data_IF_492340501033
#
_entry.id   IF_492340501033
#
_cell.length_a   1.000
_cell.length_b   1.000
_cell.length_c   1.000
_cell.angle_alpha   90.00
_cell.angle_beta   90.00
_cell.angle_gamma   90.00
#
_symmetry.space_group_name_H-M   'P 1'
#
loop_
_entity.id
_entity.type
_entity.pdbx_description
1 polymer ?
#
# COMPACT_ATOMS: atom_id res chain seq x y z
N UNK A 1 13.99 -29.61 -20.20
CA UNK A 1 14.46 -31.28 -20.42
C UNK A 1 13.38 -31.70 -20.39
N UNK A 2 13.01 -32.19 -21.51
CA UNK A 2 12.12 -32.65 -22.26
C UNK A 2 11.60 -34.47 -21.80
N UNK A 3 11.49 -34.98 -20.83
CA UNK A 3 10.85 -35.76 -21.16
C UNK A 3 10.24 -36.84 -21.70
N UNK A 4 10.52 -37.73 -22.72
CA UNK A 4 9.81 -38.28 -23.80
C UNK A 4 8.57 -38.73 -23.16
N UNK A 5 7.24 -37.84 -23.71
CA UNK A 5 5.60 -38.40 -23.15
C UNK A 5 5.96 -39.53 -23.48
N UNK A 6 5.47 -40.41 -22.06
CA UNK A 6 5.08 -41.70 -22.20
C UNK A 6 3.94 -42.22 -22.62
N UNK A 7 3.92 -42.90 -23.82
CA UNK A 7 2.89 -43.15 -24.55
C UNK A 7 1.45 -43.46 -24.09
N UNK A 8 0.72 -42.96 -24.03
CA UNK A 8 -0.79 -43.30 -23.39
C UNK A 8 -1.22 -45.03 -24.51
N UNK A 9 -0.81 -45.21 -25.38
CA UNK A 9 -1.56 -45.93 -26.26
C UNK A 9 -0.80 -47.40 -26.31
N UNK A 10 -1.21 -48.70 -26.52
CA UNK A 10 -1.23 -50.04 -25.97
C UNK A 10 -0.11 -50.10 -26.94
N UNK A 11 0.53 -51.37 -26.90
CA UNK A 11 1.26 -52.10 -27.41
C UNK A 11 1.43 -52.48 -28.50
N UNK A 12 -0.29 -52.67 -28.89
CA UNK A 12 -0.95 -53.05 -30.17
C UNK A 12 -1.40 -52.25 -31.24
N UNK A 13 -1.19 -50.28 -30.87
CA UNK A 13 -1.52 -49.16 -31.69
C UNK A 13 -0.98 -49.40 -32.77
N UNK A 14 -1.43 -48.83 -34.00
CA UNK A 14 -1.35 -48.84 -35.28
C UNK A 14 -0.63 -47.39 -35.57
N UNK A 15 0.49 -47.54 -36.73
CA UNK A 15 1.18 -45.98 -37.17
C UNK A 15 0.60 -45.14 -37.43
N UNK A 16 -1.21 -44.91 -37.79
CA UNK A 16 -1.51 -44.00 -37.39
C UNK A 16 -2.20 -43.69 -36.14
N UNK A 17 -2.31 -43.91 -35.16
CA UNK A 17 -2.80 -43.83 -33.96
C UNK A 17 -1.70 -42.95 -33.13
N UNK A 18 -0.54 -43.41 -33.56
CA UNK A 18 0.55 -42.94 -32.90
C UNK A 18 0.86 -41.73 -34.02
N UNK A 19 0.69 -41.64 -34.43
CA UNK A 19 0.95 -39.79 -35.28
C UNK A 19 -0.01 -39.34 -34.53
N UNK A 20 -1.18 -39.76 -34.56
CA UNK A 20 -2.46 -38.44 -34.01
C UNK A 20 -2.15 -38.42 -32.67
N UNK A 21 -0.86 -39.18 -31.50
CA UNK A 21 -0.84 -39.38 -30.46
C UNK A 21 0.31 -38.08 -30.02
N UNK A 22 0.98 -38.04 -31.51
CA UNK A 22 1.98 -37.02 -31.18
C UNK A 22 1.65 -35.96 -31.69
N UNK A 23 0.55 -35.92 -32.91
CA UNK A 23 0.12 -34.38 -32.86
C UNK A 23 -1.01 -33.39 -31.65
N UNK A 24 -1.76 -34.68 -30.91
CA UNK A 24 -2.31 -34.28 -30.06
C UNK A 24 -1.20 -33.72 -28.69
N UNK A 25 -0.39 -34.60 -28.30
CA UNK A 25 0.48 -34.21 -27.21
C UNK A 25 0.97 -32.64 -27.12
N UNK A 26 1.22 -32.10 -28.27
CA UNK A 26 1.13 -30.33 -28.11
C UNK A 26 0.09 -29.96 -27.21
N UNK A 27 -1.15 -30.05 -27.51
CA UNK A 27 -1.84 -29.72 -26.48
C UNK A 27 -1.75 -29.85 -24.97
N UNK A 28 -0.88 -30.44 -24.51
CA UNK A 28 -0.46 -30.76 -22.71
C UNK A 28 0.80 -29.98 -22.65
N UNK A 29 1.82 -29.13 -23.96
CA UNK A 29 2.18 -28.51 -23.82
C UNK A 29 2.02 -26.83 -23.64
N UNK A 30 0.69 -26.77 -24.03
CA UNK A 30 0.37 -25.40 -23.63
C UNK A 30 1.03 -24.80 -22.13
N UNK A 31 1.85 -23.84 -21.69
CA UNK A 31 2.15 -23.60 -20.73
C UNK A 31 0.49 -22.67 -19.84
N UNK A 32 -0.17 -23.57 -18.93
CA UNK A 32 -0.89 -22.97 -17.77
C UNK A 32 -0.71 -22.32 -16.99
N UNK A 33 -0.15 -21.26 -17.08
CA UNK A 33 0.70 -20.70 -15.28
C UNK A 33 -0.09 -20.01 -14.10
N UNK A 34 -0.98 -21.20 -14.05
CA UNK A 34 -1.97 -21.01 -12.40
C UNK A 34 -1.26 -20.06 -11.59
N UNK A 35 -0.18 -21.12 -11.21
CA UNK A 35 0.33 -20.71 -10.00
C UNK A 35 0.90 -19.67 -9.81
N UNK A 36 1.15 -18.49 -11.32
CA UNK A 36 1.88 -18.02 -11.10
C UNK A 36 0.60 -16.37 -10.92
N UNK A 37 -0.43 -16.73 -11.35
CA UNK A 37 -1.66 -16.05 -11.66
C UNK A 37 -2.58 -16.04 -10.11
N UNK A 38 -2.10 -16.89 -9.13
CA UNK A 38 -2.25 -16.70 -7.91
C UNK A 38 -1.20 -16.30 -6.55
N UNK A 39 -0.29 -15.93 -6.75
CA UNK A 39 1.09 -15.29 -6.48
C UNK A 39 0.65 -13.60 -6.79
N UNK A 40 0.61 -13.25 -5.67
CA UNK A 40 0.95 -11.66 -5.41
C UNK A 40 1.93 -11.34 -5.88
N UNK A 41 3.45 -11.93 -5.85
CA UNK A 41 4.27 -11.30 -6.16
C UNK A 41 5.03 -11.98 -7.63
N UNK A 42 4.69 -12.79 -8.53
CA UNK A 42 4.76 -13.40 -9.75
C UNK A 42 3.63 -12.92 -10.42
N UNK A 43 2.48 -12.73 -10.71
CA UNK A 43 1.35 -12.15 -11.14
C UNK A 43 1.36 -11.21 -12.02
N UNK A 44 1.14 -11.30 -13.17
CA UNK A 44 1.38 -10.04 -14.20
C UNK A 44 0.90 -8.56 -13.72
N UNK A 45 0.74 -7.55 -13.85
CA UNK A 45 0.21 -6.20 -13.21
C UNK A 45 -0.99 -6.39 -13.74
N UNK A 46 -1.46 -6.33 -15.07
CA UNK A 46 -2.65 -6.29 -15.70
C UNK A 46 -3.58 -7.07 -14.80
N UNK A 47 -3.05 -8.18 -14.01
CA UNK A 47 -4.42 -9.02 -13.99
C UNK A 47 -4.86 -9.44 -12.55
N UNK A 48 -3.57 -7.78 -11.86
CA UNK A 48 -3.68 -8.27 -10.29
C UNK A 48 -4.82 -7.26 -9.61
N UNK A 49 -5.85 -6.27 -10.81
CA UNK A 49 -7.30 -6.66 -9.77
C UNK A 49 -7.67 -7.57 -9.79
N UNK A 50 -7.78 -8.77 -11.10
CA UNK A 50 -8.88 -9.51 -10.83
C UNK A 50 -8.18 -10.69 -9.79
N UNK A 51 -7.27 -10.67 -9.43
CA UNK A 51 -6.50 -11.46 -8.14
C UNK A 51 -6.92 -10.81 -6.87
N UNK A 52 -7.39 -9.21 -6.76
CA UNK A 52 -7.39 -8.83 -5.72
C UNK A 52 -9.29 -8.77 -5.71
N UNK A 53 -9.97 -8.80 -6.74
CA UNK A 53 -11.07 -8.86 -6.66
C UNK A 53 -11.49 -10.44 -6.09
N UNK A 54 -10.78 -11.57 -6.66
CA UNK A 54 -10.90 -12.90 -5.96
C UNK A 54 -10.94 -12.93 -4.65
N UNK A 55 -10.36 -12.20 -3.90
CA UNK A 55 -9.77 -12.49 -2.43
C UNK A 55 -10.33 -10.81 -1.82
N UNK A 56 -11.46 -10.29 -2.15
CA UNK A 56 -12.53 -9.31 -1.75
C UNK A 56 -11.42 -8.01 -1.12
N UNK A 57 -10.70 -7.69 -1.85
CA UNK A 57 -10.00 -6.76 -1.79
C UNK A 57 -11.53 -5.58 -2.07
N UNK A 58 -11.76 -4.63 -1.54
CA UNK A 58 -13.03 -3.89 -2.18
C UNK A 58 -11.93 -2.60 -2.56
N UNK A 59 -11.36 -1.96 -1.63
CA UNK A 59 -10.69 -0.87 -2.09
C UNK A 59 -9.23 -0.77 -3.08
N UNK A 60 -9.73 -0.34 -4.28
CA UNK A 60 -8.60 -0.09 -5.18
C UNK A 60 -8.15 0.93 -5.84
N UNK A 61 -7.06 1.19 -6.28
CA UNK A 61 -7.08 2.46 -7.45
C UNK A 61 -5.73 1.58 -8.26
N UNK A 62 -5.96 2.02 -9.74
CA UNK A 62 -5.23 1.70 -10.76
C UNK A 62 -3.40 2.86 -10.87
N UNK A 63 -4.07 4.24 -9.81
CA UNK A 63 -2.73 4.98 -9.41
C UNK A 63 -1.99 4.54 -8.59
N UNK A 64 -2.43 3.55 -7.84
CA UNK A 64 -1.37 2.91 -6.59
C UNK A 64 0.09 2.70 -7.30
N UNK A 65 0.57 2.39 -6.50
CA UNK A 65 2.09 2.11 -6.81
C UNK A 65 1.86 0.27 -7.02
N UNK A 66 2.88 -0.22 -7.98
CA UNK A 66 2.66 -2.16 -7.77
C UNK A 66 3.01 -2.60 -6.68
N UNK A 67 4.30 -1.99 -5.98
CA UNK A 67 4.30 -2.75 -4.34
C UNK A 67 3.51 -2.50 -3.24
N UNK A 68 2.21 -1.17 -3.52
CA UNK A 68 1.48 -1.59 -2.55
C UNK A 68 0.27 -2.47 -2.74
N UNK A 69 0.02 -2.83 -4.24
CA UNK A 69 -1.19 -3.58 -4.71
C UNK A 69 -0.85 -5.21 -4.15
N UNK A 70 0.27 -5.27 -4.52
CA UNK A 70 1.35 -6.42 -4.52
C UNK A 70 0.79 -6.53 -2.61
N UNK A 71 1.35 -5.49 -2.05
CA UNK A 71 1.40 -6.31 -0.59
C UNK A 71 0.33 -5.99 0.28
N UNK A 72 -1.22 -5.77 -0.38
CA UNK A 72 -2.13 -5.51 -0.14
C UNK A 72 -3.62 -6.99 -0.66
N UNK A 73 -3.00 -7.00 -1.44
CA UNK A 73 -3.64 -8.50 -2.06
C UNK A 73 -2.96 -9.97 -1.38
N UNK A 74 -1.29 -9.40 -0.87
CA UNK A 74 -0.75 -10.22 -0.03
C UNK A 74 -0.93 -10.51 1.40
N UNK A 75 -1.27 -9.27 2.02
CA UNK A 75 -1.96 -8.95 3.34
C UNK A 75 -3.89 -9.75 3.59
N UNK A 76 -4.24 -9.81 2.23
CA UNK A 76 -5.84 -9.71 2.17
C UNK A 76 -6.24 -10.66 3.00
N UNK A 77 -5.69 -12.36 2.83
CA UNK A 77 -6.08 -13.69 3.95
C UNK A 77 -6.16 -13.06 5.49
N UNK A 78 -5.03 -12.93 5.29
CA UNK A 78 -4.62 -12.76 7.14
C UNK A 78 -5.25 -11.64 7.84
N UNK A 79 -5.37 -10.35 6.96
CA UNK A 79 -6.59 -9.32 7.52
C UNK A 79 -7.95 -9.83 7.37
N UNK A 80 -8.46 -10.57 6.73
CA UNK A 80 -10.00 -11.03 7.25
C UNK A 80 -10.47 -11.91 7.55
N UNK A 81 -9.11 -13.06 8.04
CA UNK A 81 -9.08 -13.88 9.24
C UNK A 81 -9.20 -13.20 11.01
N UNK A 82 -8.64 -12.05 10.98
CA UNK A 82 -8.89 -11.16 12.30
C UNK A 82 -9.37 -10.20 12.16
N UNK A 83 -10.05 -9.66 11.18
CA UNK A 83 -11.05 -8.93 10.98
C UNK A 83 -12.11 -8.16 12.41
N UNK A 84 -12.07 -6.87 12.24
CA UNK A 84 -12.53 -6.69 13.65
C UNK A 84 -11.28 -6.43 15.38
N UNK A 85 -10.33 -6.86 14.66
CA UNK A 85 -9.30 -6.85 15.89
C UNK A 85 -8.72 -5.81 16.00
N UNK A 86 -7.71 -5.27 16.48
CA UNK A 86 -6.74 -4.26 16.69
C UNK A 86 -5.41 -4.71 15.70
N UNK A 87 -5.16 -6.12 15.82
CA UNK A 87 -4.37 -6.29 14.92
C UNK A 87 -4.63 -6.30 13.26
N UNK A 88 -6.05 -6.78 13.12
CA UNK A 88 -6.33 -6.31 11.91
C UNK A 88 -6.44 -4.71 11.08
N UNK A 89 -6.71 -4.01 11.97
CA UNK A 89 -6.45 -2.60 11.54
C UNK A 89 -5.05 -1.90 11.46
N UNK A 90 -4.05 -2.60 12.11
CA UNK A 90 -2.64 -2.24 11.79
C UNK A 90 -2.16 -2.46 10.86
N UNK A 91 -2.71 -4.07 10.83
CA UNK A 91 -2.15 -4.97 9.09
C UNK A 91 -2.93 -4.14 7.59
N UNK A 92 -4.19 -3.70 8.02
CA UNK A 92 -4.16 -3.08 6.92
C UNK A 92 -3.73 -1.40 6.65
N UNK A 93 -2.89 -1.00 7.98
CA UNK A 93 -2.33 0.33 7.50
C UNK A 93 -0.89 -0.03 7.05
N UNK A 94 -0.35 -1.03 7.48
CA UNK A 94 0.68 -1.41 6.79
C UNK A 94 0.96 -2.25 5.34
N UNK A 95 -0.46 -2.55 5.16
CA UNK A 95 -0.52 -2.93 3.89
C UNK A 95 -0.31 -1.97 2.56
N UNK A 96 -0.55 -0.66 3.30
CA UNK A 96 -0.58 0.83 2.72
C UNK A 96 0.57 1.78 2.39
N UNK A 97 1.38 0.80 3.73
CA UNK A 97 2.88 0.84 3.60
C UNK A 97 3.10 2.40 4.70
N UNK A 98 2.36 2.31 6.00
CA UNK A 98 2.18 3.30 6.56
C UNK A 98 2.31 2.47 8.27
N UNK A 99 2.16 3.24 8.94
CA UNK A 99 2.20 2.68 10.34
C UNK A 99 1.24 3.50 11.26
N UNK A 100 0.81 2.77 12.24
CA UNK A 100 -0.53 2.99 13.22
C UNK A 100 -0.05 3.03 14.55
N UNK A 101 -0.33 3.78 15.32
CA UNK A 101 -0.38 3.86 16.90
C UNK A 101 -2.30 4.07 17.40
N UNK A 102 -2.47 3.08 18.06
CA UNK A 102 -3.93 2.62 18.61
C UNK A 102 -3.77 3.49 19.84
N UNK A 103 -4.30 4.14 20.13
CA UNK A 103 -4.99 4.60 21.88
C UNK A 103 -6.57 4.26 22.44
N UNK A 104 -6.53 2.78 22.67
CA UNK A 104 -8.44 2.27 23.45
C UNK A 104 -8.48 3.53 24.11
N UNK A 105 -10.12 3.62 24.33
CA UNK A 105 -10.54 5.16 25.48
C UNK A 105 -10.23 4.52 26.58
N UNK A 106 -9.89 3.61 27.17
CA UNK A 106 -9.51 3.25 28.51
C UNK A 106 -7.69 3.26 29.00
N UNK A 107 -7.20 3.11 27.69
CA UNK A 107 -6.15 3.67 28.01
C UNK A 107 -5.81 5.59 27.94
N UNK A 108 -6.79 6.12 27.72
CA UNK A 108 -6.65 7.53 27.71
C UNK A 108 -6.59 7.84 29.07
N UNK A 109 -5.97 8.82 29.87
CA UNK A 109 -6.25 9.74 30.84
C UNK A 109 -6.54 11.00 30.44
N UNK A 110 -7.57 11.83 31.18
CA UNK A 110 -9.16 11.13 31.59
C UNK A 110 -9.41 10.04 30.72
N UNK A 111 -10.07 9.07 30.85
CA UNK A 111 -10.61 7.73 29.48
C UNK A 111 -11.72 8.53 28.80
N UNK A 112 -11.71 7.77 27.83
CA UNK A 112 -12.42 8.84 26.57
C UNK A 112 -13.94 7.78 26.89
N UNK A 113 -15.13 8.28 25.98
CA UNK A 113 -16.63 7.50 25.64
C UNK A 113 -15.98 6.09 25.30
N UNK A 114 -16.96 5.48 25.96
CA UNK A 114 -16.64 4.07 25.70
C UNK A 114 -16.52 3.02 24.36
N UNK A 115 -16.26 2.43 24.00
CA UNK A 115 -16.18 1.98 22.61
C UNK A 115 -15.74 2.79 21.18
N UNK A 116 -14.57 3.92 21.99
CA UNK A 116 -13.62 4.69 20.88
C UNK A 116 -12.26 4.32 21.39
N UNK A 117 -11.71 4.54 20.01
CA UNK A 117 -10.16 4.61 20.11
C UNK A 117 -9.41 5.67 19.02
N UNK A 118 -8.13 5.83 19.54
CA UNK A 118 -7.44 7.24 18.27
C UNK A 118 -6.81 6.42 17.27
N UNK A 119 -6.56 6.85 16.10
CA UNK A 119 -5.84 6.04 15.33
C UNK A 119 -4.66 7.28 14.94
N UNK A 120 -3.23 7.37 15.50
CA UNK A 120 -1.91 8.34 15.08
C UNK A 120 -2.07 7.72 13.44
N UNK A 121 -1.71 7.63 12.90
CA UNK A 121 -1.85 7.34 11.35
C UNK A 121 -0.01 7.90 10.99
N UNK A 122 0.97 7.33 10.91
CA UNK A 122 2.00 7.81 9.93
C UNK A 122 2.21 7.33 8.39
N UNK A 123 1.78 7.82 7.75
CA UNK A 123 2.07 7.55 6.31
C UNK A 123 3.48 7.73 5.71
N UNK A 124 4.02 7.07 5.27
CA UNK A 124 5.73 6.73 4.75
C UNK A 124 4.85 7.30 2.85
N UNK A 125 4.90 8.42 2.58
CA UNK A 125 4.67 9.22 1.38
C UNK A 125 5.93 8.60 0.54
N UNK A 126 5.90 7.91 -0.38
CA UNK A 126 6.59 7.38 -1.19
C UNK A 126 7.78 8.88 -1.89
N UNK A 127 9.50 8.64 -1.61
CA UNK A 127 10.07 9.77 -2.04
C UNK A 127 9.80 11.00 -1.33
N UNK A 128 9.36 11.38 -0.04
CA UNK A 128 9.21 12.34 0.98
C UNK A 128 7.71 13.37 0.61
N UNK A 129 7.58 12.60 -0.37
CA UNK A 129 6.22 13.27 -0.88
C UNK A 129 4.87 13.26 0.17
N UNK A 130 4.25 14.12 0.51
CA UNK A 130 2.66 14.24 1.11
C UNK A 130 1.95 13.21 0.52
N UNK A 131 1.54 12.38 1.44
CA UNK A 131 0.39 11.42 0.85
C UNK A 131 -0.93 12.20 0.39
N UNK A 132 -1.06 11.73 -0.49
CA UNK A 132 -2.31 12.42 -1.46
C UNK A 132 -3.53 12.26 -0.32
N UNK A 133 -4.49 13.28 0.10
CA UNK A 133 -6.07 13.45 0.55
C UNK A 133 -6.46 12.35 -0.22
N UNK A 134 -6.67 11.79 -1.02
CA UNK A 134 -7.63 10.89 -1.76
C UNK A 134 -7.21 9.46 -1.16
N UNK A 135 -5.67 9.26 -0.81
CA UNK A 135 -4.79 8.06 -0.49
C UNK A 135 -5.13 7.52 1.14
N UNK A 136 -5.22 8.95 1.99
CA UNK A 136 -5.48 9.14 2.69
C UNK A 136 -7.03 8.79 3.16
N UNK A 137 -8.22 8.98 2.51
CA UNK A 137 -9.37 8.56 2.61
C UNK A 137 -9.26 7.30 1.52
N UNK A 138 -8.95 6.70 1.12
CA UNK A 138 -8.92 5.29 0.98
C UNK A 138 -8.32 4.46 2.39
N UNK A 139 -7.28 4.70 2.84
CA UNK A 139 -6.72 4.29 4.13
C UNK A 139 -8.15 4.19 5.14
N UNK A 140 -8.90 5.51 5.45
CA UNK A 140 -9.67 5.44 5.84
C UNK A 140 -10.80 4.41 5.89
N UNK A 141 -10.97 4.25 4.60
CA UNK A 141 -12.31 3.75 4.13
C UNK A 141 -12.17 2.23 4.47
N UNK A 142 -11.13 1.73 4.26
CA UNK A 142 -10.43 0.19 4.66
C UNK A 142 -10.76 0.02 5.76
N UNK A 143 -10.03 1.04 6.86
CA UNK A 143 -10.13 0.88 8.77
C UNK A 143 -11.72 0.62 8.70
N UNK A 144 -12.63 1.69 8.31
CA UNK A 144 -13.80 1.58 8.12
C UNK A 144 -14.52 0.28 8.31
N UNK A 145 -13.94 -0.32 7.08
CA UNK A 145 -14.64 -1.57 6.70
C UNK A 145 -13.94 -2.87 8.01
N UNK A 146 -12.71 -2.97 8.51
CA UNK A 146 -12.24 -3.39 9.10
C UNK A 146 -12.47 -3.36 10.62
N UNK A 147 -12.91 -2.48 11.29
CA UNK A 147 -12.84 -2.40 12.62
C UNK A 147 -14.29 -2.82 12.85
N UNK A 148 -14.43 -3.22 14.06
CA UNK A 148 -15.87 -3.64 14.74
C UNK A 148 -16.58 -2.18 14.51
N UNK A 149 -17.83 -2.70 14.03
CA UNK A 149 -19.40 -1.88 13.43
C UNK A 149 -19.37 -1.24 14.94
N UNK A 150 -19.79 -1.83 16.09
CA UNK A 150 -20.00 -1.12 17.28
C UNK A 150 -18.37 0.24 17.65
N UNK A 151 -17.37 0.13 16.98
CA UNK A 151 -16.19 0.99 17.72
C UNK A 151 -16.17 1.97 17.03
N UNK A 152 -15.86 3.51 16.96
CA UNK A 152 -15.63 4.82 16.68
C UNK A 152 -14.27 5.01 16.88
N UNK A 153 -13.93 5.88 15.76
CA UNK A 153 -12.56 6.20 15.51
C UNK A 153 -11.70 7.68 15.69
N UNK A 154 -11.50 8.09 16.11
CA UNK A 154 -10.44 9.93 15.72
C UNK A 154 -9.93 9.54 15.07
N UNK A 155 -9.79 10.10 13.54
CA UNK A 155 -8.23 9.56 13.14
C UNK A 155 -7.38 11.03 13.36
N UNK A 156 -6.04 10.84 13.61
CA UNK A 156 -5.07 12.07 13.63
C UNK A 156 -4.19 11.98 12.73
N UNK A 157 -3.78 12.50 11.77
CA UNK A 157 -2.65 12.52 11.19
C UNK A 157 -0.70 13.25 11.38
N UNK A 158 -0.18 12.86 11.95
CA UNK A 158 1.24 13.21 12.11
C UNK A 158 1.97 13.76 10.89
N UNK A 159 1.57 15.11 10.53
CA UNK A 159 2.73 15.65 9.65
C UNK A 159 4.02 16.20 10.00
N UNK A 160 5.12 15.64 9.58
CA UNK A 160 6.34 16.02 9.84
C UNK A 160 6.99 16.79 8.20
N UNK A 161 7.24 18.10 9.15
CA UNK A 161 7.69 19.05 7.89
C UNK A 161 9.49 19.39 9.22
N UNK A 162 10.19 18.78 7.77
CA UNK A 162 11.44 19.95 8.06
C UNK A 162 11.23 21.15 7.69
N UNK A 163 11.13 22.29 8.42
CA UNK A 163 11.75 23.23 7.86
C UNK A 163 13.22 24.03 8.50
N UNK A 164 13.40 24.54 7.11
CA UNK A 164 14.96 25.22 7.66
C UNK A 164 14.67 26.98 8.29
N UNK A 165 14.97 27.14 9.54
CA UNK A 165 14.97 28.63 9.84
C UNK A 165 16.46 29.29 9.66
N UNK A 166 16.34 30.15 8.16
CA UNK A 166 17.01 31.07 7.66
C UNK A 166 16.90 32.58 8.63
N UNK A 167 18.02 32.98 9.10
CA UNK A 167 18.36 34.07 9.61
C UNK A 167 18.84 35.30 8.77
N UNK A 168 17.97 36.02 8.22
CA UNK A 168 18.14 37.34 7.50
C UNK A 168 18.63 38.31 8.17
N UNK A 169 19.94 39.02 8.38
CA UNK A 169 20.51 40.51 9.11
C UNK A 169 20.50 41.34 8.15
N UNK A 170 20.18 42.66 8.23
CA UNK A 170 20.26 43.56 7.72
C UNK A 170 20.86 44.46 8.54
N UNK A 171 22.56 45.48 7.68
CA UNK A 171 23.11 46.12 8.49
C UNK A 171 23.05 47.37 7.37
N UNK A 172 22.57 48.50 8.07
CA UNK A 172 22.48 49.90 7.43
C UNK A 172 23.28 50.54 7.72
N UNK A 173 24.04 51.11 7.05
CA UNK A 173 25.12 52.20 6.97
C UNK A 173 24.77 53.57 7.09
N UNK A 174 24.60 54.24 8.37
CA UNK A 174 24.58 55.09 8.79
C UNK A 174 25.62 56.19 8.88
N UNK A 175 26.23 57.38 7.73
CA UNK A 175 27.29 58.25 7.53
C UNK A 175 26.44 59.51 7.91
N UNK A 176 27.43 60.29 9.08
CA UNK A 176 27.18 61.30 9.42
C UNK A 176 28.54 62.61 9.08
N UNK A 177 28.01 63.00 8.13
CA UNK A 177 29.45 64.45 7.68
C UNK A 177 29.02 65.42 8.64
N UNK A 178 29.72 66.02 9.38
CA UNK A 178 29.63 67.20 10.34
C UNK A 178 29.91 68.41 9.20
N UNK A 179 29.22 68.93 8.62
CA UNK A 179 29.39 70.32 7.77
C UNK A 179 29.40 71.92 9.20
N UNK A 180 30.30 72.09 8.88
CA UNK A 180 30.78 73.68 9.13
C UNK A 180 30.53 74.45 8.38
N UNK A 181 29.76 75.55 8.46
CA UNK A 181 29.59 76.64 8.10
C UNK A 181 30.15 77.84 8.94
N UNK A 182 31.39 78.45 8.00
CA UNK A 182 31.92 79.32 8.28
C UNK A 182 31.55 80.66 7.79
N UNK A 183 31.10 81.50 8.71
CA UNK A 183 30.44 83.15 8.28
C UNK A 183 31.32 83.75 7.90
N UNK A 184 31.65 84.29 6.51
CA UNK A 184 32.25 85.62 6.11
C UNK A 184 31.85 86.71 6.69
N UNK A 185 32.77 87.36 7.11
CA UNK A 185 32.70 88.67 7.90
C UNK A 185 31.94 89.94 6.62
#
# INVERSE_FOLDING_TARGET
>A
MNEPLHSLLPPTATPLMRTLEQVMARMADIPIPFKQLWDPHTCPEPLLPWLAWSLSVDTWRSTWPVHIKRARIAAAIEIQRCKGSVKSVRDVVRSFGGDVLITEWWQQNPPAAPHTFTLLLTLSGQGGSQSTAEFVADVITEVIRTKPVRSHFTFTQGVHTIGQIGLLGGAQITAYRRVQLTQAA
#
